data_IF_502642940237
#
_entry.id   IF_502642940237
#
_cell.length_a   1.000
_cell.length_b   1.000
_cell.length_c   1.000
_cell.angle_alpha   90.00
_cell.angle_beta   90.00
_cell.angle_gamma   90.00
#
_symmetry.space_group_name_H-M   'P 1'
#
loop_
_entity.id
_entity.type
_entity.pdbx_description
1 polymer ?
#
# COMPACT_ATOMS: atom_id res chain seq x y z
N UNK A 1 15.34 9.14 8.43
CA UNK A 1 14.15 9.18 7.85
C UNK A 1 15.46 9.03 6.19
N UNK A 2 15.22 7.87 5.77
CA UNK A 2 15.93 7.80 4.45
C UNK A 2 14.02 8.01 3.85
N UNK A 3 14.19 9.19 2.82
CA UNK A 3 12.93 9.41 1.63
C UNK A 3 13.66 9.37 0.05
N UNK A 4 13.19 8.53 -0.75
CA UNK A 4 13.19 8.13 -1.96
C UNK A 4 11.88 8.69 -2.79
N UNK A 5 12.40 9.40 -4.27
CA UNK A 5 11.39 10.47 -4.79
C UNK A 5 11.89 9.78 -6.42
N UNK A 6 10.42 8.66 -7.17
CA UNK A 6 10.67 8.46 -8.13
C UNK A 6 9.67 9.32 -8.80
N UNK A 7 10.03 9.79 -10.35
CA UNK A 7 8.90 10.35 -11.16
C UNK A 7 8.80 9.58 -12.62
N UNK A 8 7.97 8.89 -13.00
CA UNK A 8 7.52 8.09 -14.25
C UNK A 8 7.38 9.59 -15.36
N UNK A 9 7.62 10.10 -16.19
CA UNK A 9 7.46 10.75 -17.23
C UNK A 9 5.90 10.31 -17.78
N UNK A 10 5.10 11.76 -18.32
CA UNK A 10 4.12 11.11 -19.51
C UNK A 10 4.27 10.18 -20.57
N UNK A 11 3.41 10.11 -20.69
CA UNK A 11 2.77 8.27 -22.19
C UNK A 11 4.24 7.41 -21.78
N UNK A 12 4.70 7.37 -20.81
CA UNK A 12 6.13 6.23 -20.50
C UNK A 12 5.08 5.18 -19.63
N UNK A 13 5.34 4.00 -20.71
CA UNK A 13 5.15 2.44 -19.89
C UNK A 13 6.35 1.70 -19.64
N UNK A 14 6.86 1.75 -18.15
CA UNK A 14 8.09 0.94 -17.64
C UNK A 14 7.58 -0.56 -17.92
N UNK A 15 8.34 -1.58 -18.58
CA UNK A 15 8.21 -2.53 -18.33
C UNK A 15 9.39 -3.37 -17.60
N UNK A 16 9.83 -2.58 -17.00
CA UNK A 16 10.75 -3.21 -15.39
C UNK A 16 10.05 -2.69 -14.36
N UNK A 17 10.05 -3.39 -13.24
CA UNK A 17 9.33 -2.70 -12.27
C UNK A 17 10.36 -1.64 -11.08
N UNK A 18 9.91 -0.70 -11.09
CA UNK A 18 10.23 0.28 -10.08
C UNK A 18 11.05 -0.81 -8.37
N UNK A 19 12.24 -1.53 -8.11
CA UNK A 19 12.30 -2.27 -6.78
C UNK A 19 13.24 -1.22 -5.85
N UNK A 20 11.57 -1.50 -4.04
CA UNK A 20 12.53 -0.90 -3.01
C UNK A 20 12.56 -1.59 -2.31
N UNK A 21 13.88 -2.32 -2.04
CA UNK A 21 14.23 -3.21 -0.79
C UNK A 21 14.42 -2.76 0.31
N UNK A 22 13.93 -3.15 1.69
CA UNK A 22 14.17 -2.97 2.62
C UNK A 22 14.82 -3.65 3.74
N UNK A 23 15.75 -3.93 3.93
CA UNK A 23 16.52 -4.84 4.61
C UNK A 23 17.17 -4.40 6.22
N UNK A 24 16.56 -5.45 7.12
CA UNK A 24 16.36 -4.96 8.77
C UNK A 24 17.07 -5.80 9.19
N UNK A 25 18.31 -5.34 9.80
CA UNK A 25 19.23 -6.06 10.59
C UNK A 25 18.18 -6.42 12.46
N UNK A 26 18.68 -7.16 12.75
CA UNK A 26 18.06 -7.15 14.31
C UNK A 26 18.47 -5.90 15.10
N UNK A 27 17.55 -5.79 15.88
CA UNK A 27 17.09 -4.80 16.61
C UNK A 27 17.00 -3.22 16.33
N UNK A 28 16.73 -3.50 14.44
CA UNK A 28 16.46 -2.02 14.30
C UNK A 28 15.03 -1.05 14.61
N UNK A 29 15.64 -0.12 14.41
CA UNK A 29 14.86 0.80 14.87
C UNK A 29 14.85 1.83 13.26
N UNK A 30 14.26 2.02 12.81
CA UNK A 30 14.13 2.18 11.06
C UNK A 30 12.87 3.70 10.74
N UNK A 31 13.33 4.40 9.77
CA UNK A 31 11.95 5.36 9.30
C UNK A 31 12.10 4.77 7.85
N UNK A 32 11.64 5.21 6.70
CA UNK A 32 11.72 5.26 5.28
C UNK A 32 10.67 6.07 4.75
N UNK A 33 11.14 6.55 4.15
CA UNK A 33 9.99 7.20 3.04
C UNK A 33 9.72 7.20 1.55
N UNK A 34 9.01 6.72 0.58
CA UNK A 34 9.27 6.62 -0.74
C UNK A 34 7.92 7.56 -1.37
N UNK A 35 8.47 7.87 -2.08
CA UNK A 35 7.36 8.74 -3.41
C UNK A 35 6.87 8.37 -4.17
N UNK A 36 6.29 8.66 -5.32
CA UNK A 36 6.28 7.80 -6.69
C UNK A 36 4.76 8.85 -7.32
N UNK A 37 5.94 9.43 -8.14
CA UNK A 37 4.87 10.37 -9.42
C UNK A 37 4.92 9.51 -10.60
N UNK A 38 3.39 9.04 -10.80
CA UNK A 38 3.46 8.53 -12.19
C UNK A 38 2.61 9.88 -13.25
N UNK A 39 3.22 10.41 -14.26
CA UNK A 39 2.69 11.30 -14.86
C UNK A 39 1.85 11.04 -16.07
N UNK A 40 1.26 11.44 -16.76
CA UNK A 40 0.08 11.51 -17.45
C UNK A 40 0.21 10.03 -18.49
N UNK A 41 -0.65 9.65 -18.48
CA UNK A 41 -0.91 7.73 -19.37
C UNK A 41 0.32 7.15 -19.25
N UNK A 42 0.81 7.44 -18.20
CA UNK A 42 2.15 6.72 -17.99
C UNK A 42 1.78 5.23 -17.32
N UNK A 43 2.77 4.05 -17.14
CA UNK A 43 2.03 3.12 -16.70
C UNK A 43 3.36 2.65 -15.69
N UNK A 44 3.69 2.09 -14.32
CA UNK A 44 4.58 1.70 -13.69
C UNK A 44 3.99 0.24 -12.55
N UNK A 45 4.96 -0.07 -12.10
CA UNK A 45 4.79 -1.48 -11.27
C UNK A 45 6.13 -0.97 -9.62
N UNK A 46 5.47 -0.68 -9.35
CA UNK A 46 6.69 -0.75 -7.77
C UNK A 46 6.74 -1.82 -7.09
N UNK A 47 7.46 -2.08 -6.61
CA UNK A 47 7.42 -3.41 -5.17
C UNK A 47 8.68 -2.52 -4.80
N UNK A 48 7.96 -3.13 -2.90
CA UNK A 48 8.48 -2.38 -2.49
C UNK A 48 8.75 -3.84 -1.28
N UNK A 49 9.62 -4.53 -0.83
CA UNK A 49 10.32 -5.75 -0.18
C UNK A 49 10.88 -5.25 1.15
N UNK A 50 10.00 -5.46 2.77
CA UNK A 50 10.33 -5.91 3.87
C UNK A 50 10.99 -7.03 4.20
N UNK A 51 12.09 -7.19 4.61
CA UNK A 51 13.01 -8.39 4.87
C UNK A 51 13.60 -8.16 5.91
N UNK A 52 13.52 -9.35 7.08
CA UNK A 52 14.15 -9.49 7.93
C UNK A 52 14.85 -11.13 8.36
N UNK A 53 15.74 -11.35 9.27
CA UNK A 53 16.58 -12.68 9.46
C UNK A 53 14.74 -13.01 9.85
N UNK A 54 14.20 -14.51 10.48
CA UNK A 54 13.00 -14.87 10.72
C UNK A 54 12.82 -14.58 12.23
N UNK A 55 14.28 -14.77 12.83
CA UNK A 55 14.44 -14.55 14.41
C UNK A 55 14.68 -13.43 14.90
N UNK A 56 14.94 -11.95 13.77
CA UNK A 56 15.07 -10.52 14.21
C UNK A 56 13.65 -9.99 14.58
N UNK A 57 14.25 -9.41 15.80
CA UNK A 57 13.39 -8.06 16.60
C UNK A 57 13.65 -6.63 16.06
N UNK A 58 12.36 -5.88 16.36
CA UNK A 58 13.32 -4.10 15.68
C UNK A 58 11.51 -3.72 15.52
N UNK A 59 11.71 -2.66 15.10
CA UNK A 59 10.95 -1.72 14.83
C UNK A 59 11.35 -0.88 13.54
N UNK A 60 9.97 -0.93 12.86
CA UNK A 60 10.39 0.36 11.09
C UNK A 60 9.02 0.67 10.64
N UNK A 61 9.00 1.50 10.32
CA UNK A 61 7.53 2.44 9.85
C UNK A 61 8.43 2.95 8.23
N UNK A 62 7.40 2.76 7.79
CA UNK A 62 7.90 3.30 6.00
C UNK A 62 6.26 3.89 5.58
N UNK A 63 6.14 5.08 4.99
CA UNK A 63 5.21 5.90 4.46
C UNK A 63 5.44 5.65 3.07
N UNK A 64 4.41 5.44 2.46
CA UNK A 64 4.64 5.61 0.38
C UNK A 64 3.07 6.61 0.49
N UNK A 65 3.83 7.47 -0.88
CA UNK A 65 3.11 9.15 -1.31
C UNK A 65 3.10 8.44 -2.59
N UNK A 66 1.30 8.30 -3.32
CA UNK A 66 1.44 7.94 -4.80
C UNK A 66 0.88 9.21 -5.40
N UNK A 67 1.06 9.76 -6.18
CA UNK A 67 0.74 10.33 -7.27
C UNK A 67 0.28 10.14 -8.39
N UNK A 68 -0.82 9.71 -8.83
CA UNK A 68 -1.06 9.28 -10.05
C UNK A 68 -1.76 10.43 -11.09
N UNK A 69 -1.30 10.97 -12.34
CA UNK A 69 -1.86 12.62 -12.81
C UNK A 69 -2.79 11.64 -14.07
N UNK A 70 -3.41 12.02 -14.66
CA UNK A 70 -4.83 11.86 -15.70
C UNK A 70 -4.24 10.79 -16.37
N UNK A 71 -4.90 9.84 -16.58
CA UNK A 71 -4.59 8.63 -17.31
C UNK A 71 -3.53 7.36 -16.64
N UNK A 72 -2.95 7.43 -15.52
CA UNK A 72 -1.85 7.20 -15.45
C UNK A 72 -2.00 5.98 -14.33
N UNK A 73 -1.27 4.74 -14.77
CA UNK A 73 -1.78 3.32 -13.89
C UNK A 73 -0.57 2.92 -12.64
N UNK A 74 -0.68 2.79 -11.86
CA UNK A 74 0.03 2.33 -10.81
C UNK A 74 -0.07 1.28 -10.09
N UNK A 75 0.86 0.43 -10.68
CA UNK A 75 0.64 -1.42 -9.69
C UNK A 75 2.01 -0.81 -8.21
N UNK A 76 1.28 -1.02 -6.73
CA UNK A 76 2.11 -0.88 -5.68
C UNK A 76 2.05 -2.54 -5.04
N UNK A 77 3.28 -2.95 -5.48
CA UNK A 77 3.38 -4.56 -4.80
C UNK A 77 3.92 -4.08 -3.58
N UNK A 78 3.80 -4.56 -2.20
CA UNK A 78 4.23 -4.54 -0.99
C UNK A 78 4.12 -6.26 -0.52
N UNK A 79 5.53 -6.90 -0.39
CA UNK A 79 6.05 -7.81 0.39
C UNK A 79 6.46 -7.96 2.10
N UNK A 80 5.69 -8.46 2.82
CA UNK A 80 6.48 -7.95 4.14
C UNK A 80 6.96 -9.76 4.60
N UNK A 81 8.02 -9.83 4.90
CA UNK A 81 8.60 -10.81 5.01
C UNK A 81 9.69 -10.67 6.62
N UNK A 82 8.77 -10.27 7.60
CA UNK A 82 9.76 -9.66 8.83
C UNK A 82 9.58 -11.08 9.77
N UNK A 83 10.62 -11.15 10.70
CA UNK A 83 10.80 -11.78 12.02
C UNK A 83 9.87 -11.54 12.81
N UNK A 84 9.62 -12.98 13.36
CA UNK A 84 8.30 -13.26 14.70
C UNK A 84 8.75 -12.07 15.74
N UNK A 85 9.72 -11.12 16.00
CA UNK A 85 9.30 -10.43 17.22
C UNK A 85 9.55 -8.94 16.37
N UNK A 86 8.87 -8.90 15.26
CA UNK A 86 9.56 -7.41 14.71
C UNK A 86 8.31 -6.81 15.03
N UNK A 87 7.80 -5.08 14.74
CA UNK A 87 6.93 -4.45 14.71
C UNK A 87 7.18 -3.55 13.47
N UNK A 88 5.80 -3.70 12.46
CA UNK A 88 6.00 -2.96 11.26
C UNK A 88 4.80 -1.96 10.94
N UNK A 89 4.83 -0.97 11.13
CA UNK A 89 4.12 0.24 10.06
C UNK A 89 3.84 0.63 8.88
N UNK A 90 3.40 0.37 8.18
CA UNK A 90 3.00 1.28 6.90
C UNK A 90 1.82 1.66 6.45
N UNK A 91 2.19 3.00 6.06
CA UNK A 91 1.10 3.95 5.73
C UNK A 91 1.25 4.33 4.09
N UNK A 92 -0.13 4.60 3.67
CA UNK A 92 0.20 4.39 1.99
C UNK A 92 -1.02 5.65 2.01
N UNK A 93 -0.12 6.71 1.01
CA UNK A 93 -1.37 7.80 0.93
C UNK A 93 -1.66 7.89 -0.45
N UNK A 94 -2.67 7.97 -1.48
CA UNK A 94 -2.58 8.13 -2.65
C UNK A 94 -3.86 8.91 -2.78
N UNK A 95 -3.28 9.65 -4.27
CA UNK A 95 -4.09 10.82 -5.05
C UNK A 95 -4.40 10.21 -6.61
N UNK A 96 -5.59 10.23 -7.05
CA UNK A 96 -6.16 9.54 -8.36
C UNK A 96 -5.98 10.98 -8.81
N UNK A 97 -5.79 11.08 -9.89
CA UNK A 97 -6.55 12.20 -10.64
C UNK A 97 -7.60 11.23 -11.95
N UNK A 98 -7.91 11.99 -13.40
CA UNK A 98 -9.04 11.84 -14.15
C UNK A 98 -8.80 10.32 -14.59
N UNK A 99 -9.58 9.40 -14.35
CA UNK A 99 -9.23 8.48 -15.43
C UNK A 99 -7.50 7.60 -14.57
N UNK A 100 -7.13 7.99 -13.73
CA UNK A 100 -6.12 7.50 -13.09
C UNK A 100 -6.52 5.78 -12.66
N UNK A 101 -5.44 4.61 -12.54
CA UNK A 101 -6.14 4.06 -12.03
C UNK A 101 -5.04 3.21 -10.72
N UNK A 102 -5.06 2.85 -9.87
CA UNK A 102 -4.39 2.05 -8.57
C UNK A 102 -4.60 1.01 -8.32
N UNK A 103 -3.71 0.10 -8.60
CA UNK A 103 -4.06 -1.45 -7.54
C UNK A 103 -2.59 -1.50 -6.62
N UNK A 104 -3.12 -1.65 -5.77
CA UNK A 104 -2.55 -2.30 -4.29
C UNK A 104 -1.95 -3.66 -3.95
N UNK A 105 -1.30 -4.14 -4.03
CA UNK A 105 -1.17 -5.74 -3.46
C UNK A 105 -0.47 -5.79 -2.25
N UNK A 106 -1.16 -6.75 -1.57
CA UNK A 106 -0.31 -6.70 -0.32
C UNK A 106 -0.13 -7.86 0.12
N UNK A 107 1.48 -8.65 0.27
CA UNK A 107 1.69 -10.03 0.94
C UNK A 107 2.08 -9.71 2.34
N UNK A 108 1.45 -10.09 4.02
CA UNK A 108 1.84 -10.03 5.08
C UNK A 108 2.46 -11.37 5.65
N UNK A 109 3.91 -11.91 5.83
CA UNK A 109 4.11 -13.18 5.59
C UNK A 109 4.54 -13.39 7.00
N UNK A 110 4.42 -12.61 8.17
CA UNK A 110 5.88 -12.53 8.96
C UNK A 110 5.26 -10.58 9.62
N UNK A 111 6.04 -10.95 10.90
CA UNK A 111 6.16 -10.07 11.99
C UNK A 111 4.92 -10.18 12.93
N UNK A 112 5.17 -10.01 13.99
CA UNK A 112 4.43 -9.93 15.06
C UNK A 112 3.69 -8.34 16.00
N UNK A 113 3.52 -7.36 15.45
CA UNK A 113 2.82 -6.59 15.23
C UNK A 113 2.74 -5.77 13.42
N UNK A 114 1.54 -6.05 12.71
CA UNK A 114 1.63 -5.02 12.15
C UNK A 114 0.48 -4.30 11.46
N UNK A 115 0.79 -2.82 11.37
CA UNK A 115 -0.21 -1.74 11.35
C UNK A 115 -0.43 -1.40 9.95
N UNK A 116 -1.09 -1.73 9.05
CA UNK A 116 -1.36 -1.18 7.40
C UNK A 116 -2.32 -0.10 7.29
N UNK A 117 -1.94 1.49 7.08
CA UNK A 117 -3.09 2.00 6.71
C UNK A 117 -2.84 2.12 5.11
N UNK A 118 -4.03 2.27 4.19
CA UNK A 118 -3.84 2.64 3.20
C UNK A 118 -5.07 3.58 3.00
N UNK A 119 -4.77 5.13 2.57
CA UNK A 119 -5.85 6.06 2.12
C UNK A 119 -5.73 6.39 0.81
N UNK A 120 -6.68 6.00 -0.22
CA UNK A 120 -6.55 6.50 -1.08
C UNK A 120 -7.73 7.47 -1.71
N UNK A 121 -7.85 8.48 -2.63
CA UNK A 121 -8.61 9.94 -3.13
C UNK A 121 -8.89 9.99 -4.49
N UNK A 122 -9.98 9.54 -4.76
CA UNK A 122 -10.30 9.15 -6.40
C UNK A 122 -10.91 10.63 -6.59
N UNK A 123 -10.04 11.68 -7.05
CA UNK A 123 -9.83 13.19 -7.09
C UNK A 123 -10.71 13.24 -8.48
N UNK A 124 -9.92 12.45 -9.40
CA UNK A 124 -10.48 12.52 -10.91
C UNK A 124 -11.64 11.71 -11.08
N UNK A 125 -12.78 12.29 -12.34
CA UNK A 125 -13.89 11.73 -13.17
C UNK A 125 -13.02 10.00 -13.45
N UNK A 126 -13.40 8.69 -13.25
CA UNK A 126 -13.59 7.92 -13.58
C UNK A 126 -12.01 7.17 -13.34
N UNK A 127 -11.38 7.89 -11.99
CA UNK A 127 -10.71 7.38 -11.27
C UNK A 127 -10.88 6.21 -10.52
N UNK A 128 -9.72 4.93 -10.40
CA UNK A 128 -10.17 3.96 -9.67
C UNK A 128 -9.25 3.61 -8.75
N UNK A 129 -9.38 2.54 -7.32
CA UNK A 129 -8.46 1.57 -6.63
C UNK A 129 -9.09 0.02 -6.28
N UNK A 130 -8.31 0.03 -6.82
CA UNK A 130 -8.36 -1.63 -6.52
C UNK A 130 -7.11 -1.62 -4.81
N UNK A 131 -7.56 -2.77 -3.72
CA UNK A 131 -6.72 -2.89 -2.91
C UNK A 131 -6.40 -5.05 -2.47
N UNK A 132 -5.60 -5.31 -2.38
CA UNK A 132 -6.12 -6.86 -2.05
C UNK A 132 -4.71 -7.62 -1.18
N UNK A 133 -4.94 -8.00 -0.61
CA UNK A 133 -4.03 -8.02 1.16
C UNK A 133 -4.39 -9.56 1.25
N UNK A 134 -2.55 -10.56 0.95
CA UNK A 134 -3.11 -11.77 1.49
C UNK A 134 -2.22 -11.62 2.67
N UNK A 135 -2.70 -12.80 3.73
CA UNK A 135 -1.87 -12.62 4.89
C UNK A 135 -1.76 -13.82 5.38
N UNK A 136 -0.38 -14.27 6.10
CA UNK A 136 -0.86 -15.36 7.40
C UNK A 136 -0.05 -14.24 8.72
N UNK A 137 -0.97 -14.86 9.66
CA UNK A 137 -0.53 -14.54 10.91
C UNK A 137 -0.23 -15.36 12.05
N UNK A 138 0.55 -15.99 12.87
CA UNK A 138 0.74 -16.57 13.35
C UNK A 138 1.58 -16.51 15.23
N UNK A 139 1.05 -17.67 15.89
CA UNK A 139 1.64 -17.27 17.50
C UNK A 139 0.79 -16.17 18.05
N UNK A 140 1.25 -15.27 18.53
CA UNK A 140 0.85 -13.82 19.43
C UNK A 140 0.57 -12.91 18.63
N UNK A 141 0.86 -13.25 16.78
CA UNK A 141 0.52 -11.94 15.80
C UNK A 141 -0.47 -11.31 15.79
N UNK A 142 -0.49 -9.94 15.40
CA UNK A 142 -1.61 -9.08 15.54
C UNK A 142 -1.00 -7.79 14.20
N UNK A 143 -2.26 -8.39 13.21
CA UNK A 143 -2.51 -7.40 11.72
C UNK A 143 -3.75 -6.63 12.11
N UNK A 144 -3.59 -5.36 11.98
CA UNK A 144 -4.00 -4.08 12.16
C UNK A 144 -4.38 -3.55 10.53
N UNK A 145 -5.35 -3.74 10.39
CA UNK A 145 -5.88 -3.14 9.00
C UNK A 145 -6.73 -1.20 8.59
N UNK A 146 -6.46 -0.53 7.87
CA UNK A 146 -7.23 0.12 8.37
C UNK A 146 -7.04 1.37 6.63
N UNK A 147 -8.55 0.90 5.80
CA UNK A 147 -7.89 0.91 4.56
C UNK A 147 -9.49 1.60 4.40
N UNK A 148 -9.24 3.03 3.63
CA UNK A 148 -9.57 4.44 3.34
C UNK A 148 -10.01 4.56 1.44
N UNK A 149 -11.33 4.44 1.03
CA UNK A 149 -11.20 5.30 -0.08
C UNK A 149 -12.02 6.57 -0.13
N UNK A 150 -11.44 7.28 -0.35
CA UNK A 150 -12.44 8.82 -0.60
C UNK A 150 -12.72 8.79 -2.37
N UNK A 151 -13.93 8.71 -2.38
CA UNK A 151 -14.70 9.66 -3.67
C UNK A 151 -14.82 11.01 -3.55
N UNK A 152 -14.25 11.65 -4.64
CA UNK A 152 -14.19 12.92 -4.68
C UNK A 152 -14.95 12.95 -6.47
N UNK A 153 -14.40 12.51 -7.41
CA UNK A 153 -14.75 12.27 -8.71
C UNK A 153 -15.74 11.61 -9.00
N UNK A 154 -16.76 12.22 -10.09
CA UNK A 154 -17.82 10.71 -10.78
C UNK A 154 -17.31 10.13 -11.33
N UNK A 155 -18.00 8.74 -11.33
CA UNK A 155 -18.02 7.38 -11.89
C UNK A 155 -17.02 6.98 -11.18
N UNK A 156 -16.11 6.99 -9.77
CA UNK A 156 -14.98 6.85 -9.53
C UNK A 156 -15.42 5.10 -8.87
N UNK A 157 -14.12 4.23 -8.63
CA UNK A 157 -14.99 2.62 -8.54
C UNK A 157 -13.69 2.69 -7.29
N UNK A 158 -13.78 1.98 -6.21
CA UNK A 158 -12.84 1.30 -5.39
C UNK A 158 -13.73 -0.37 -4.96
N UNK A 159 -12.75 -1.20 -5.24
CA UNK A 159 -13.01 -2.30 -3.92
C UNK A 159 -11.41 -2.94 -3.14
N UNK A 160 -11.94 -2.75 -1.74
CA UNK A 160 -10.75 -3.59 -0.99
C UNK A 160 -11.47 -5.09 -0.73
N UNK A 161 -10.23 -5.80 -0.51
CA UNK A 161 -10.70 -7.21 -0.34
C UNK A 161 -9.10 -7.64 0.61
N UNK A 162 -9.67 -8.49 1.68
CA UNK A 162 -8.31 -9.40 2.26
C UNK A 162 -8.85 -10.28 3.03
N UNK A 163 -7.66 -11.48 2.76
CA UNK A 163 -7.90 -12.93 2.90
C UNK A 163 -6.76 -13.75 3.52
N UNK A 164 -6.85 -14.34 4.58
CA UNK A 164 -5.85 -15.19 4.71
C UNK A 164 -5.83 -16.42 5.77
N UNK A 165 -4.80 -16.35 6.44
CA UNK A 165 -4.91 -17.56 7.55
C UNK A 165 -4.31 -16.87 9.03
N UNK A 166 -5.33 -17.48 9.57
CA UNK A 166 -4.53 -17.20 11.69
C UNK A 166 -4.73 -18.17 12.06
N UNK A 167 -4.00 -18.48 12.58
CA UNK A 167 -3.11 -19.78 13.61
C UNK A 167 -3.09 -19.29 14.80
N UNK A 168 -2.91 -20.12 16.20
CA UNK A 168 -2.57 -20.11 17.04
C UNK A 168 -3.51 -19.04 17.62
N UNK A 169 -2.84 -18.01 18.62
CA UNK A 169 -3.47 -16.64 19.27
C UNK A 169 -3.60 -15.58 18.74
N UNK A 170 -3.15 -15.62 16.92
CA UNK A 170 -2.96 -14.68 16.15
C UNK A 170 -4.68 -13.50 15.98
N UNK A 171 -4.50 -12.20 16.15
CA UNK A 171 -5.59 -11.39 16.07
C UNK A 171 -5.33 -10.59 14.71
N UNK A 172 -6.54 -10.47 14.07
CA UNK A 172 -6.46 -9.58 12.81
C UNK A 172 -7.84 -8.77 13.18
N UNK A 173 -7.75 -7.49 13.00
CA UNK A 173 -8.74 -5.86 12.65
C UNK A 173 -8.48 -5.66 11.32
N UNK A 174 -9.93 -5.62 11.20
CA UNK A 174 -9.59 -4.43 9.64
C UNK A 174 -11.06 -3.82 9.51
N UNK A 175 -10.32 -2.50 9.18
CA UNK A 175 -11.64 -1.41 9.13
C UNK A 175 -11.26 -0.70 7.26
N UNK A 176 -12.38 -1.22 6.88
CA UNK A 176 -12.50 -0.45 5.29
C UNK A 176 -13.76 0.80 5.58
N UNK A 177 -13.01 1.63 5.04
CA UNK A 177 -14.14 3.21 4.74
C UNK A 177 -14.44 3.29 3.17
N UNK A 178 -15.55 3.10 2.94
CA UNK A 178 -15.64 3.81 1.51
C UNK A 178 -16.57 5.33 1.78
N UNK A 179 -16.17 6.58 1.56
CA UNK A 179 -16.85 7.81 1.73
C UNK A 179 -17.01 8.35 0.57
N UNK A 180 -17.74 8.76 0.23
CA UNK A 180 -18.62 9.46 -1.15
C UNK A 180 -18.86 11.24 -0.45
N UNK A 181 -17.93 11.76 -1.44
CA UNK A 181 -18.02 13.05 -0.97
C UNK A 181 -19.13 13.75 -2.33
N UNK A 182 -19.70 14.68 -1.89
CA UNK A 182 -20.61 15.50 -2.12
C UNK A 182 -20.29 15.39 -3.52
N UNK A 183 -21.16 15.27 -4.74
CA UNK A 183 -20.35 15.74 -6.24
C UNK A 183 -19.96 14.23 -6.79
N UNK A 184 -19.77 13.35 -5.93
CA UNK A 184 -19.32 12.19 -6.65
C UNK A 184 -20.29 10.93 -7.09
N UNK A 185 -21.04 11.98 -8.51
CA UNK A 185 -22.56 11.11 -9.39
C UNK A 185 -21.54 9.67 -9.49
N UNK A 186 -22.47 8.36 -9.41
CA UNK A 186 -22.31 7.10 -9.97
C UNK A 186 -20.70 6.75 -9.46
N UNK A 187 -20.72 6.95 -8.20
CA UNK A 187 -19.17 6.07 -7.93
C UNK A 187 -20.10 5.13 -7.00
N UNK A 188 -18.66 4.08 -7.16
CA UNK A 188 -19.09 2.27 -6.31
C UNK A 188 -17.85 2.10 -5.84
#
# INVERSE_FOLDING_TARGET
>A
VKAKHYEVPADVTEVQPLLVDYAYAQNSLQAGAVAVKAGKNSEITVIEDFASDREASGQAAVSTRLYLEEGAKLRLIQVQRLGSDFTFMNDIGALCEEKASLEVIQLILGGKNTYLGCKTTLQGRESSMNADTAYIVDGEGRLDMNYVALHEGKKTQSSMQAGGVLRDHAFKLYRGTIDFKWGAKGAV
#
